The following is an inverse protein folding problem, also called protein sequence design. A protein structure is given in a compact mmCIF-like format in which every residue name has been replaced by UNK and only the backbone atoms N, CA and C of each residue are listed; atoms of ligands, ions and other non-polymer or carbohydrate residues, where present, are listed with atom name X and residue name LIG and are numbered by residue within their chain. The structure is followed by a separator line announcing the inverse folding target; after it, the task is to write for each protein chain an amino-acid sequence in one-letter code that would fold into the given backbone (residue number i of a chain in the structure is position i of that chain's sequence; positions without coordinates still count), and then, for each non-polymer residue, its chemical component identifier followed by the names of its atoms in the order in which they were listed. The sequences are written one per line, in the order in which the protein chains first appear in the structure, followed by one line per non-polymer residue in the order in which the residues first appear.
data_IF_962777073729
#
_entry.id   IF_962777073729
#
_cell.length_a   1.000
_cell.length_b   1.000
_cell.length_c   1.000
_cell.angle_alpha   90.00
_cell.angle_beta   90.00
_cell.angle_gamma   90.00
#
_symmetry.space_group_name_H-M   'P 1'
#
loop_
_entity.id
_entity.type
_entity.pdbx_description
1 polymer ?
#
# COMPACT_ATOMS: atom_id res chain seq x y z
N UNK A 1 8.86 -11.66 -15.09
CA UNK A 1 9.79 -10.11 -14.49
C UNK A 1 8.73 -9.50 -13.27
N UNK A 2 9.81 -8.88 -12.26
CA UNK A 2 8.91 -8.69 -10.83
C UNK A 2 8.88 -7.00 -10.80
N UNK A 3 8.85 -6.44 -12.03
CA UNK A 3 9.38 -4.81 -11.70
C UNK A 3 8.55 -4.04 -12.02
N UNK A 4 8.02 -2.76 -11.81
CA UNK A 4 7.40 -1.95 -11.98
C UNK A 4 7.57 -0.47 -12.45
N UNK A 5 6.63 -0.10 -13.72
CA UNK A 5 6.96 1.01 -14.48
C UNK A 5 6.27 1.85 -13.49
N UNK A 6 6.97 3.48 -13.00
CA UNK A 6 6.12 4.82 -12.75
C UNK A 6 7.02 5.89 -13.17
N UNK A 7 6.18 6.97 -12.98
CA UNK A 7 6.31 8.14 -12.93
C UNK A 7 6.35 9.38 -11.96
N UNK A 8 7.27 10.24 -11.39
CA UNK A 8 7.15 10.87 -10.34
C UNK A 8 5.93 12.41 -10.50
N UNK A 9 5.36 12.11 -9.74
CA UNK A 9 4.21 13.61 -9.60
C UNK A 9 4.93 14.60 -8.98
N UNK A 10 3.78 15.80 -8.97
CA UNK A 10 4.01 17.16 -8.22
C UNK A 10 3.34 17.09 -6.84
N UNK A 11 2.15 16.11 -6.88
CA UNK A 11 0.56 16.31 -5.73
C UNK A 11 0.87 14.97 -5.14
N UNK A 12 0.97 13.81 -5.97
CA UNK A 12 1.12 12.74 -5.43
C UNK A 12 2.30 12.31 -5.75
N UNK A 13 3.38 11.46 -4.75
CA UNK A 13 4.32 11.36 -5.20
C UNK A 13 4.63 10.41 -6.60
N UNK A 14 4.10 9.36 -6.23
CA UNK A 14 4.41 8.29 -7.98
C UNK A 14 2.54 8.26 -8.63
N UNK A 15 3.12 7.79 -9.88
CA UNK A 15 2.20 7.05 -10.69
C UNK A 15 2.77 6.03 -11.42
N UNK A 16 1.36 5.13 -11.85
CA UNK A 16 1.94 3.48 -12.27
C UNK A 16 1.99 4.08 -13.48
N UNK A 17 2.95 3.46 -14.47
CA UNK A 17 2.72 3.87 -15.80
C UNK A 17 2.14 2.31 -16.79
N UNK A 18 2.35 1.22 -15.88
CA UNK A 18 2.04 -0.10 -17.33
C UNK A 18 0.86 -0.78 -15.48
N UNK A 19 -0.35 -1.71 -16.15
CA UNK A 19 -0.79 -2.66 -15.26
C UNK A 19 0.45 -3.43 -14.58
N UNK A 20 -0.17 -3.79 -13.09
CA UNK A 20 0.76 -4.23 -12.12
C UNK A 20 0.18 -5.80 -11.91
N UNK A 21 0.22 -6.86 -12.18
CA UNK A 21 -0.38 -8.01 -10.60
C UNK A 21 0.79 -8.53 -9.92
N UNK A 22 0.24 -8.88 -8.90
CA UNK A 22 1.43 -9.45 -7.94
C UNK A 22 0.16 -10.51 -7.31
N UNK A 23 0.83 -11.76 -6.96
CA UNK A 23 0.62 -12.61 -5.60
C UNK A 23 0.51 -12.36 -4.79
N UNK A 24 -0.25 -12.80 -3.74
CA UNK A 24 -0.45 -12.45 -2.27
C UNK A 24 -0.67 -13.63 -1.72
N UNK A 25 -0.77 -13.94 -0.68
CA UNK A 25 -1.19 -15.10 0.38
C UNK A 25 -2.38 -14.09 1.06
N UNK A 26 -2.94 -13.07 0.85
CA UNK A 26 -3.95 -12.85 1.04
C UNK A 26 -5.50 -12.91 0.60
N UNK A 27 -6.15 -13.57 1.07
CA UNK A 27 -7.24 -13.92 0.53
C UNK A 27 -8.94 -13.96 1.66
N UNK A 28 -9.18 -12.83 0.66
CA UNK A 28 -10.12 -12.11 1.33
C UNK A 28 -11.78 -12.95 1.21
N UNK A 29 -12.67 -12.72 2.02
CA UNK A 29 -13.93 -13.91 1.64
C UNK A 29 -14.63 -13.06 0.28
N UNK A 30 -14.33 -11.90 0.16
CA UNK A 30 -15.07 -11.06 -1.04
C UNK A 30 -14.41 -10.70 -1.90
N UNK A 31 -14.14 -10.36 -3.16
CA UNK A 31 -13.03 -9.16 -3.67
C UNK A 31 -13.34 -7.86 -3.25
N UNK A 32 -12.03 -7.54 -2.98
CA UNK A 32 -12.00 -6.08 -2.19
C UNK A 32 -11.57 -5.41 -3.42
N UNK A 33 -12.16 -4.16 -3.51
CA UNK A 33 -11.97 -3.13 -4.79
C UNK A 33 -11.99 -1.67 -4.36
N UNK A 34 -11.15 -0.60 -4.93
CA UNK A 34 -11.14 0.78 -4.42
C UNK A 34 -11.88 1.25 -5.14
N UNK A 35 -12.48 2.47 -4.96
CA UNK A 35 -13.45 3.19 -5.72
C UNK A 35 -12.99 3.08 -7.59
N UNK A 36 -13.26 3.33 -8.40
CA UNK A 36 -13.03 3.28 -9.72
C UNK A 36 -11.75 1.93 -9.81
N UNK A 37 -11.79 1.11 -8.94
CA UNK A 37 -11.16 0.24 -9.73
C UNK A 37 -9.68 -0.23 -10.01
N UNK A 38 -8.91 1.16 -9.38
CA UNK A 38 -7.52 1.04 -9.89
C UNK A 38 -6.59 0.17 -8.98
N UNK A 39 -7.46 -0.20 -7.57
CA UNK A 39 -6.86 -1.58 -6.86
C UNK A 39 -8.11 -2.54 -6.61
N UNK A 40 -7.56 -3.45 -7.35
CA UNK A 40 -8.14 -4.74 -6.64
C UNK A 40 -8.03 -6.25 -6.40
N UNK A 41 -7.93 -6.61 -4.94
CA UNK A 41 -8.09 -7.83 -4.67
C UNK A 41 -9.07 -8.55 -4.53
N UNK A 42 -8.65 -10.06 -5.32
CA UNK A 42 -9.34 -10.83 -5.95
C UNK A 42 -9.73 -12.27 -4.43
N UNK A 43 -10.14 -12.81 -4.90
CA UNK A 43 -10.33 -14.27 -3.46
C UNK A 43 -9.41 -15.15 -3.49
N UNK A 44 -8.67 -15.04 -5.04
CA UNK A 44 -7.69 -16.16 -5.30
C UNK A 44 -6.31 -15.76 -4.50
N UNK A 45 -6.11 -14.18 -4.23
CA UNK A 45 -5.63 -13.51 -3.51
C UNK A 45 -4.21 -12.63 -4.90
N UNK A 46 -4.62 -12.14 -6.14
CA UNK A 46 -4.32 -11.79 -6.89
C UNK A 46 -4.34 -10.59 -6.76
N UNK A 47 -3.45 -9.41 -6.32
CA UNK A 47 -3.75 -8.42 -6.40
C UNK A 47 -3.52 -7.22 -7.56
N UNK A 48 -3.82 -6.66 -8.03
CA UNK A 48 -4.22 -6.15 -9.08
C UNK A 48 -4.04 -4.48 -8.91
N UNK A 49 -3.52 -3.59 -10.07
CA UNK A 49 -2.95 -2.32 -10.18
C UNK A 49 -3.10 -1.84 -11.30
N UNK A 50 -4.43 -0.90 -11.44
CA UNK A 50 -4.62 -0.73 -12.75
C UNK A 50 -3.40 0.79 -13.22
N UNK A 51 -3.36 0.96 -14.63
CA UNK A 51 -2.18 1.71 -15.15
C UNK A 51 -2.93 2.89 -14.58
N UNK A 52 -1.87 4.06 -14.43
CA UNK A 52 -2.26 5.44 -13.84
C UNK A 52 -2.62 5.61 -12.22
N UNK A 53 -2.51 4.48 -11.66
CA UNK A 53 -2.64 4.83 -9.96
C UNK A 53 -1.83 5.17 -9.62
N UNK A 54 -1.94 6.30 -8.56
CA UNK A 54 -0.89 6.92 -8.15
C UNK A 54 -0.90 6.89 -6.46
N UNK A 55 0.61 6.70 -6.23
CA UNK A 55 0.31 6.39 -4.98
C UNK A 55 1.63 6.88 -3.89
N UNK A 56 2.08 6.82 -2.64
CA UNK A 56 2.74 8.18 -2.05
C UNK A 56 4.10 7.72 -1.90
N UNK A 57 4.46 6.54 -2.04
CA UNK A 57 5.55 5.73 -1.95
C UNK A 57 5.89 5.30 -0.43
N UNK A 58 7.45 5.28 -0.37
CA UNK A 58 7.38 5.76 1.54
C UNK A 58 6.78 6.55 2.23
N UNK A 59 6.09 6.31 3.17
CA UNK A 59 5.70 7.16 4.30
C UNK A 59 6.05 6.95 5.71
N UNK A 60 6.48 7.92 6.24
CA UNK A 60 7.38 8.07 7.36
C UNK A 60 8.56 8.39 7.81
N UNK A 61 9.55 7.63 8.14
CA UNK A 61 11.09 7.81 8.20
C UNK A 61 11.73 6.91 6.88
N UNK A 62 11.19 6.54 6.53
CA UNK A 62 11.72 5.22 4.99
C UNK A 62 11.84 6.25 4.30
N UNK A 63 13.02 5.86 3.64
CA UNK A 63 13.94 6.58 2.40
C UNK A 63 12.98 5.87 0.89
N UNK A 64 12.49 6.53 0.36
CA UNK A 64 12.49 6.06 -1.19
C UNK A 64 13.18 5.22 -1.94
N UNK A 65 13.85 3.98 -1.66
CA UNK A 65 14.90 3.62 -2.78
C UNK A 65 14.45 2.40 -4.02
N UNK A 66 15.01 2.13 -4.35
CA UNK A 66 14.66 1.29 -5.28
C UNK A 66 13.75 -0.33 -4.88
N UNK A 67 14.06 -0.99 -3.77
CA UNK A 67 14.19 -1.88 -2.66
C UNK A 67 12.59 -1.88 -2.16
N UNK A 68 12.30 -0.26 -2.13
CA UNK A 68 10.78 -0.04 -1.61
C UNK A 68 9.69 -0.01 -2.41
N UNK A 69 10.07 0.58 -3.55
CA UNK A 69 8.73 1.21 -4.72
C UNK A 69 7.64 0.45 -4.46
N UNK A 70 8.15 -1.09 -4.67
CA UNK A 70 7.11 -2.59 -5.38
C UNK A 70 6.64 -2.13 -4.05
N UNK A 71 7.10 -2.74 -2.97
CA UNK A 71 6.66 -2.52 -1.60
C UNK A 71 5.63 -1.64 -1.19
N UNK A 72 5.37 -0.52 -1.48
CA UNK A 72 5.25 0.61 -0.89
C UNK A 72 3.94 0.98 -1.86
N UNK A 73 4.34 0.29 -2.99
CA UNK A 73 2.38 0.48 -4.37
C UNK A 73 1.95 -0.91 -3.49
N UNK A 74 2.44 -1.73 -3.33
CA UNK A 74 1.20 -2.92 -2.72
C UNK A 74 0.93 -2.70 -1.19
N UNK A 75 1.56 -2.23 -0.28
CA UNK A 75 1.15 -1.66 1.12
C UNK A 75 0.30 -0.15 0.83
N UNK A 76 0.20 0.67 -0.26
CA UNK A 76 -0.82 1.65 -0.11
C UNK A 76 -2.12 1.03 -0.83
N UNK A 77 -1.87 0.21 -1.92
CA UNK A 77 -2.97 -0.13 -2.35
C UNK A 77 -3.81 -0.99 -1.07
N UNK A 78 -3.45 -1.99 -0.57
CA UNK A 78 -4.38 -2.53 0.63
C UNK A 78 -4.92 -1.55 1.71
N UNK A 79 -3.93 -0.52 2.14
CA UNK A 79 -4.24 0.28 2.97
C UNK A 79 -5.56 0.66 2.66
N UNK A 80 -5.37 1.25 0.96
CA UNK A 80 -6.76 2.17 0.23
C UNK A 80 -7.58 1.08 0.58
N UNK A 81 -8.01 -0.07 0.01
CA UNK A 81 -8.87 -0.93 0.18
C UNK A 81 -9.78 -1.47 2.03
N UNK A 82 -8.72 -1.08 2.92
CA UNK A 82 -9.05 -1.02 4.32
C UNK A 82 -9.63 0.00 4.53
N UNK A 83 -9.08 1.31 4.06
CA UNK A 83 -9.74 2.47 3.98
C UNK A 83 -11.02 2.72 3.48
N UNK A 84 -11.40 2.38 2.72
CA UNK A 84 -13.03 2.70 2.24
C UNK A 84 -13.68 1.94 2.46
N UNK A 85 -13.34 0.62 3.29
CA UNK A 85 -14.26 -0.31 4.21
C UNK A 85 -14.41 -1.24 3.25
N UNK A 86 -13.50 -1.89 1.78
CA UNK A 86 -14.04 -3.30 0.84
C UNK A 86 -12.77 -3.68 1.78
N UNK A 87 -11.70 -3.77 2.27
CA UNK A 87 -10.95 -4.87 3.36
C UNK A 87 -11.32 -4.41 4.50
N UNK A 88 -11.56 -5.42 5.12
CA UNK A 88 -11.41 -5.46 6.66
C UNK A 88 -9.75 -4.98 7.52
N UNK A 89 -10.12 -4.52 8.76
CA UNK A 89 -8.96 -3.92 9.18
C UNK A 89 -7.50 -5.12 9.56
N UNK A 90 -8.46 -6.47 10.00
CA UNK A 90 -7.80 -7.25 10.54
C UNK A 90 -6.56 -7.46 9.36
N UNK A 91 -6.74 -7.41 8.24
CA UNK A 91 -5.85 -7.48 7.11
C UNK A 91 -4.34 -6.33 6.81
N UNK A 92 -4.33 -5.15 8.48
CA UNK A 92 -3.57 -4.65 8.73
C UNK A 92 -1.81 -5.82 8.80
N UNK A 93 -1.87 -6.26 9.33
CA UNK A 93 -0.82 -6.64 10.20
C UNK A 93 -0.23 -7.92 9.07
N UNK A 94 -1.39 -8.78 8.21
CA UNK A 94 -0.69 -9.34 7.22
C UNK A 94 -0.09 -8.37 6.25
N UNK A 95 -0.69 -6.77 5.21
CA UNK A 95 -0.36 -6.38 4.37
C UNK A 95 0.99 -5.60 4.79
N UNK A 96 1.45 -5.42 6.43
CA UNK A 96 2.48 -5.03 6.88
C UNK A 96 3.76 -6.17 6.38
N UNK A 97 3.20 -7.37 7.13
CA UNK A 97 4.26 -8.33 7.00
C UNK A 97 4.77 -8.32 5.24
N UNK A 98 3.26 -8.44 4.42
CA UNK A 98 3.68 -8.62 3.06
C UNK A 98 4.65 -7.45 2.02
N UNK A 99 4.16 -6.58 2.86
CA UNK A 99 5.55 -5.30 2.45
C UNK A 99 6.37 -5.37 3.02
N UNK A 100 7.39 -6.46 4.21
CA UNK A 100 8.18 -6.75 4.99
C UNK A 100 9.14 -7.42 4.00
N UNK A 101 8.39 -8.25 3.38
CA UNK A 101 9.04 -9.67 2.65
C UNK A 101 9.11 -9.07 0.82
N UNK A 102 8.45 -8.15 0.59
CA UNK A 102 8.41 -7.55 -0.71
C UNK A 102 9.82 -7.01 -0.57
N UNK A 103 10.02 -6.28 0.56
CA UNK A 103 11.57 -5.44 0.60
C UNK A 103 12.44 -6.03 0.87
N UNK A 104 12.59 -7.17 1.33
CA UNK A 104 13.63 -8.46 1.24
C UNK A 104 14.07 -8.50 0.15
N UNK A 105 13.03 -8.98 -0.61
CA UNK A 105 12.54 -10.02 -2.15
C UNK A 105 13.62 -8.76 -3.06
N UNK A 106 13.46 -7.47 -2.91
CA UNK A 106 13.81 -6.56 -3.75
C UNK A 106 15.44 -6.10 -3.34
N UNK A 107 15.58 -6.70 -2.27
CA UNK A 107 16.92 -6.49 -1.98
C UNK A 107 17.25 -5.46 -0.71
N UNK A 108 16.09 -4.89 -0.18
CA UNK A 108 16.42 -4.66 1.14
C UNK A 108 17.45 -5.18 2.01
N UNK A 109 18.34 -4.71 2.86
CA UNK A 109 19.10 -5.61 3.89
C UNK A 109 18.34 -5.70 5.30
N UNK A 110 17.88 -7.17 5.74
CA UNK A 110 17.29 -7.63 6.76
C UNK A 110 16.67 -6.85 7.65
N UNK A 111 17.77 -6.41 8.72
CA UNK A 111 18.16 -5.21 9.05
C UNK A 111 17.05 -3.42 9.05
N UNK A 112 17.03 -3.69 8.18
CA UNK A 112 16.18 -2.17 7.28
C UNK A 112 14.71 -2.71 7.76
N UNK A 113 14.49 -3.56 6.36
CA UNK A 113 13.24 -4.35 6.39
C UNK A 113 12.40 -4.69 7.32
N UNK A 114 13.51 -5.17 8.94
CA UNK A 114 12.84 -5.21 9.99
C UNK A 114 12.41 -3.91 10.71
N UNK A 115 13.15 -2.70 10.75
CA UNK A 115 12.76 -1.55 11.25
C UNK A 115 11.75 -0.95 10.62
N UNK A 116 11.72 -1.22 8.84
CA UNK A 116 10.58 -0.39 8.81
C UNK A 116 9.08 -0.90 8.98
N UNK A 117 9.10 -2.54 9.34
CA UNK A 117 8.01 -2.89 9.38
C UNK A 117 7.24 -2.51 10.63
N UNK A 118 8.35 -2.22 11.91
CA UNK A 118 8.34 -1.53 13.18
C UNK A 118 8.01 -0.28 13.13
N UNK A 119 8.16 0.42 11.78
CA UNK A 119 7.28 2.10 11.79
C UNK A 119 6.84 1.91 11.05
N UNK A 120 6.13 1.27 10.41
CA UNK A 120 4.68 1.19 10.03
C UNK A 120 3.55 0.99 10.96
N UNK A 121 4.00 -0.19 11.66
CA UNK A 121 2.80 -0.25 12.90
C UNK A 121 2.95 0.48 13.68
N UNK A 122 3.47 0.88 13.80
CA UNK A 122 3.66 2.16 15.14
C UNK A 122 3.10 3.48 14.52
N UNK A 123 3.32 3.51 13.23
CA UNK A 123 2.21 4.75 12.92
C UNK A 123 1.07 4.89 12.61
N UNK A 124 0.82 3.29 12.34
CA UNK A 124 -0.80 2.81 12.02
C UNK A 124 -1.80 3.03 13.60
N UNK A 125 -0.79 2.33 14.57
CA UNK A 125 -1.12 2.69 15.95
C UNK A 125 -1.65 4.38 16.52
N UNK A 126 -0.89 5.36 15.80
CA UNK A 126 -1.15 6.75 15.76
C UNK A 126 -1.78 7.37 14.99
N UNK A 127 -2.42 6.93 14.05
CA UNK A 127 -3.05 7.59 12.72
C UNK A 127 -4.54 7.33 13.72
N UNK A 128 -4.68 5.64 14.13
CA UNK A 128 -6.05 5.64 14.64
C UNK A 128 -6.48 6.10 15.80
N UNK A 129 -5.33 6.60 16.78
CA UNK A 129 -5.79 7.93 17.71
C UNK A 129 -5.79 9.20 17.13
N UNK A 130 -5.64 9.40 15.93
CA UNK A 130 -5.78 10.77 15.49
C UNK A 130 -7.17 11.04 14.62
N UNK A 131 -8.33 9.86 14.25
CA UNK A 131 -9.27 10.10 13.57
C UNK A 131 -10.08 10.59 14.89
N UNK A 132 -10.15 11.25 15.32
CA UNK A 132 -11.85 12.26 15.57
C UNK A 132 -11.83 13.22 14.88
N UNK A 133 -13.30 12.89 14.28
CA UNK A 133 -14.07 13.54 13.43
C UNK A 133 -13.61 14.97 12.49
N UNK A 134 -13.73 14.15 11.28
CA UNK A 134 -13.64 15.44 10.10
C UNK A 134 -14.78 16.37 10.32
N UNK A 135 -13.83 17.21 10.51
CA UNK A 135 -14.47 18.27 10.41
C UNK A 135 -15.17 19.00 8.95
N UNK A 136 -16.29 18.96 8.47
CA UNK A 136 -16.54 19.18 7.54
C UNK A 136 -16.47 20.85 7.10
N UNK A 137 -15.67 21.29 6.77
CA UNK A 137 -15.76 22.46 6.01
C UNK A 137 -15.99 22.32 4.11
N UNK A 138 -17.02 23.31 4.44
CA UNK A 138 -18.13 23.94 3.43
C UNK A 138 -17.35 25.16 2.91
N UNK A 139 -17.18 25.62 1.49
CA UNK A 139 -16.62 26.39 0.77
C UNK A 139 -18.37 26.99 0.02
N UNK A 140 -17.99 28.47 -0.52
CA UNK A 140 -19.26 28.78 -1.58
C UNK A 140 -18.62 28.23 -2.87
#
# INVERSE_FOLDING_TARGET
MKTISYSRLHRYKYRLERYFRIWTDLRPANTAFSPGQWVVLDREGALHFQMGYAWDGASGPAVDTKSWMRASLVHDGLYQLMRTGSLPQSYREPADRLMRQLCIEDGMPRVRAWWSYWAVRAAGGLVNRAARDPKMLTAP
#
